data_IF_478618831817
#
_entry.id   IF_478618831817
#
_cell.length_a   1.000
_cell.length_b   1.000
_cell.length_c   1.000
_cell.angle_alpha   90.00
_cell.angle_beta   90.00
_cell.angle_gamma   90.00
#
_symmetry.space_group_name_H-M   'P 1'
#
loop_
_entity.id
_entity.type
_entity.pdbx_description
1 polymer ?
#
# COMPACT_ATOMS: atom_id res chain seq x y z
N UNK A 1 5.91 5.85 -5.22
CA UNK A 1 4.86 6.26 -3.79
C UNK A 1 4.73 6.08 -2.84
N UNK A 2 5.40 4.86 -2.75
CA UNK A 2 5.29 4.13 -0.72
C UNK A 2 6.04 5.07 0.02
N UNK A 3 6.45 6.03 -0.34
CA UNK A 3 7.55 6.97 0.52
C UNK A 3 6.45 7.78 0.98
N UNK A 4 5.64 8.40 0.05
CA UNK A 4 4.68 9.51 0.48
C UNK A 4 3.40 8.47 1.11
N UNK A 5 3.37 7.34 0.49
CA UNK A 5 2.64 6.78 1.69
C UNK A 5 2.82 6.54 2.58
N UNK A 6 3.92 6.55 3.38
CA UNK A 6 4.31 6.30 4.62
C UNK A 6 4.66 7.51 5.33
N UNK A 7 5.26 8.48 4.11
CA UNK A 7 4.41 10.61 4.85
C UNK A 7 3.34 10.58 5.48
N UNK A 8 2.67 9.73 4.89
CA UNK A 8 0.94 9.80 5.33
C UNK A 8 0.73 9.18 6.47
N UNK A 9 1.34 7.84 6.52
CA UNK A 9 1.36 7.12 7.52
C UNK A 9 1.18 8.08 9.20
N UNK A 10 2.73 8.52 9.02
CA UNK A 10 3.43 9.37 9.79
C UNK A 10 2.21 10.46 10.26
N UNK A 11 1.75 11.33 9.32
CA UNK A 11 0.93 12.00 9.59
C UNK A 11 -0.57 11.64 10.68
N UNK A 12 -0.96 10.32 9.92
CA UNK A 12 -2.48 9.91 10.81
C UNK A 12 -1.98 8.82 11.70
N UNK A 13 -0.82 8.48 12.01
CA UNK A 13 -0.52 7.75 12.49
C UNK A 13 0.25 8.01 14.59
N UNK A 14 0.83 7.79 14.94
CA UNK A 14 0.97 7.45 16.72
C UNK A 14 2.53 8.42 16.33
N UNK A 15 3.51 8.41 15.41
CA UNK A 15 5.05 8.40 15.45
C UNK A 15 5.69 8.29 14.20
N UNK A 16 6.96 8.55 14.68
CA UNK A 16 8.22 8.28 13.47
C UNK A 16 8.04 6.86 12.76
N UNK A 17 7.41 5.87 13.40
CA UNK A 17 7.83 4.48 13.20
C UNK A 17 6.50 3.97 12.68
N UNK A 18 6.00 5.20 12.23
CA UNK A 18 5.11 4.98 10.94
C UNK A 18 5.13 4.93 9.35
N UNK A 19 6.76 5.75 9.84
CA UNK A 19 7.35 5.85 8.23
C UNK A 19 7.62 4.68 8.26
N UNK A 20 7.74 3.56 8.47
CA UNK A 20 8.04 1.89 8.43
C UNK A 20 6.58 1.28 7.87
N UNK A 21 4.86 1.83 7.93
CA UNK A 21 4.34 0.82 7.76
C UNK A 21 4.40 0.35 6.19
N UNK A 22 4.61 0.76 5.55
CA UNK A 22 4.58 0.38 3.52
C UNK A 22 6.20 -0.16 3.41
N UNK A 23 6.31 -1.54 3.12
CA UNK A 23 7.38 -1.76 2.93
C UNK A 23 7.84 -2.08 1.45
N UNK A 24 8.80 -3.63 1.39
CA UNK A 24 9.00 -3.85 -0.28
C UNK A 24 7.46 -4.50 -0.75
N UNK A 25 7.35 -4.33 -1.82
CA UNK A 25 6.28 -4.63 -2.80
C UNK A 25 6.20 -6.42 -2.73
N UNK A 26 4.83 -6.86 -1.75
CA UNK A 26 5.17 -8.46 -1.58
C UNK A 26 3.92 -8.78 -2.63
N UNK A 27 2.97 -7.72 -3.25
CA UNK A 27 2.00 -7.95 -3.78
C UNK A 27 1.44 -7.75 -5.45
N UNK A 28 1.18 -8.50 -6.21
CA UNK A 28 1.62 -8.52 -7.81
C UNK A 28 0.17 -8.58 -8.73
N UNK A 29 -0.48 -7.40 -9.15
CA UNK A 29 -1.64 -7.50 -10.08
C UNK A 29 -1.34 -8.10 -11.70
N UNK A 30 -2.47 -9.24 -12.29
CA UNK A 30 -2.46 -9.44 -13.32
C UNK A 30 -1.99 -8.83 -14.18
N UNK A 31 -1.02 -7.23 -14.31
CA UNK A 31 -0.35 -6.71 -15.40
C UNK A 31 1.15 -6.39 -14.66
N UNK A 32 1.02 -7.38 -13.42
CA UNK A 32 2.95 -7.44 -13.23
C UNK A 32 3.25 -6.17 -12.38
N UNK A 33 2.14 -5.35 -11.93
CA UNK A 33 2.53 -4.32 -10.69
C UNK A 33 2.62 -4.84 -9.87
N UNK A 34 3.56 -4.17 -8.99
CA UNK A 34 3.92 -4.31 -7.44
C UNK A 34 3.23 -3.40 -6.32
N UNK A 35 3.42 -3.86 -5.48
CA UNK A 35 2.04 -3.28 -4.46
C UNK A 35 2.62 -3.92 -3.03
N UNK A 36 2.58 -2.66 -2.41
CA UNK A 36 2.86 -2.80 -0.66
C UNK A 36 1.41 -2.81 -0.10
N UNK A 37 1.39 -3.58 0.59
CA UNK A 37 0.35 -3.67 1.82
C UNK A 37 0.57 -3.51 3.36
N UNK A 38 -0.19 -3.06 3.73
CA UNK A 38 -0.15 -2.75 5.43
C UNK A 38 -1.80 -3.07 5.97
N UNK A 39 -2.03 -3.62 6.89
CA UNK A 39 -3.51 -3.88 7.74
C UNK A 39 -3.09 -3.99 9.29
N UNK A 40 -4.38 -2.97 9.81
CA UNK A 40 -4.20 -2.51 11.15
C UNK A 40 -5.54 -2.24 11.45
N UNK A 41 -5.18 -1.67 12.87
CA UNK A 41 -7.23 -1.60 13.35
C UNK A 41 -7.14 -0.70 13.90
N UNK A 42 -7.70 0.22 12.68
CA UNK A 42 -8.27 1.76 12.23
C UNK A 42 -8.95 2.19 13.28
N UNK A 43 -9.11 3.77 14.28
CA UNK A 43 -9.78 4.08 15.35
C UNK A 43 -10.86 4.89 14.45
N UNK A 44 -11.75 4.55 15.32
CA UNK A 44 -13.31 4.95 14.26
C UNK A 44 -13.20 6.47 13.66
N UNK A 45 -12.36 7.17 14.17
CA UNK A 45 -12.21 8.87 13.55
C UNK A 45 -11.49 8.54 12.66
N UNK A 46 -10.41 7.78 12.22
CA UNK A 46 -9.56 7.32 11.25
C UNK A 46 -9.86 7.83 10.18
N UNK A 47 -11.04 7.47 9.28
CA UNK A 47 -11.51 7.70 7.95
C UNK A 47 -11.47 9.46 7.71
N UNK A 48 -12.38 9.78 8.87
CA UNK A 48 -12.64 11.47 8.88
C UNK A 48 -11.24 12.02 8.96
N UNK A 49 -10.30 11.41 9.41
CA UNK A 49 -8.71 12.58 9.76
C UNK A 49 -8.27 12.45 8.37
N UNK A 50 -8.24 10.82 7.58
CA UNK A 50 -7.83 10.88 6.34
C UNK A 50 -8.69 11.69 5.44
N UNK A 51 -9.45 11.85 5.66
CA UNK A 51 -10.47 13.27 4.66
C UNK A 51 -9.85 14.46 4.70
N UNK A 52 -9.33 14.73 5.90
CA UNK A 52 -9.78 15.88 6.46
C UNK A 52 -8.14 17.03 5.88
N UNK A 53 -8.15 18.11 5.73
CA UNK A 53 -6.70 18.80 5.56
C UNK A 53 -5.98 18.18 6.61
N UNK A 54 -4.71 18.02 6.14
CA UNK A 54 -3.25 17.50 6.85
C UNK A 54 -2.79 18.47 7.92
N UNK A 55 -2.42 18.11 9.04
CA UNK A 55 -1.84 19.10 9.61
C UNK A 55 -0.79 18.15 10.16
N UNK A 56 0.83 19.08 10.40
CA UNK A 56 1.98 18.77 10.40
C UNK A 56 1.80 18.01 12.11
N UNK A 57 2.46 16.71 12.05
CA UNK A 57 1.73 16.38 14.03
C UNK A 57 2.82 17.43 14.92
N UNK A 58 2.37 17.33 16.01
CA UNK A 58 3.21 17.77 17.10
C UNK A 58 4.44 17.28 17.35
N UNK A 59 4.88 15.95 17.32
CA UNK A 59 5.87 15.36 17.91
C UNK A 59 6.99 15.92 16.43
N UNK A 60 6.39 15.92 14.94
CA UNK A 60 7.93 16.24 14.52
C UNK A 60 8.10 17.45 13.93
N UNK A 61 9.05 18.26 15.33
CA UNK A 61 10.25 18.74 15.27
C UNK A 61 10.97 19.18 14.38
N UNK A 62 11.75 20.17 14.33
CA UNK A 62 13.04 20.37 13.61
C UNK A 62 14.21 19.69 14.21
N UNK A 63 14.99 19.00 13.51
CA UNK A 63 14.63 18.31 12.19
C UNK A 63 13.16 17.91 11.62
N UNK A 64 12.50 18.57 10.40
CA UNK A 64 11.70 17.69 10.09
C UNK A 64 12.07 16.01 9.62
N UNK A 65 10.98 15.46 10.52
CA UNK A 65 11.08 13.80 9.51
C UNK A 65 10.35 13.98 8.69
N UNK A 66 9.16 14.41 8.73
CA UNK A 66 7.75 13.87 7.81
C UNK A 66 7.67 15.15 6.34
N UNK A 67 7.87 14.78 5.51
CA UNK A 67 7.41 15.40 4.02
C UNK A 67 5.74 15.64 4.40
N UNK A 68 5.20 16.70 4.77
CA UNK A 68 4.01 17.15 4.15
C UNK A 68 3.76 17.54 3.23
N UNK A 69 4.54 17.70 2.08
CA UNK A 69 4.16 17.49 1.02
C UNK A 69 3.89 16.21 -0.01
N UNK A 70 4.55 15.36 0.62
CA UNK A 70 4.76 13.71 0.57
C UNK A 70 3.40 13.26 0.53
N UNK A 71 3.05 13.13 2.47
CA UNK A 71 1.94 13.10 2.63
C UNK A 71 0.58 13.78 1.89
N UNK A 72 0.83 14.99 1.50
CA UNK A 72 -0.46 15.69 0.45
C UNK A 72 -0.50 14.75 -0.77
N UNK A 73 0.19 14.91 -1.72
CA UNK A 73 0.09 14.03 -2.69
C UNK A 73 -0.44 12.51 -2.29
N UNK A 74 -0.07 11.82 -1.36
CA UNK A 74 -0.29 10.38 -1.14
C UNK A 74 -2.15 10.56 -0.49
N UNK A 75 -2.19 11.31 0.25
CA UNK A 75 -3.81 11.73 0.51
C UNK A 75 -4.74 12.07 -0.87
N UNK A 76 -3.80 12.91 -1.82
CA UNK A 76 -4.77 13.10 -2.88
C UNK A 76 -4.77 11.88 -3.72
N UNK A 77 -4.01 10.91 -3.41
CA UNK A 77 -4.21 10.01 -4.61
C UNK A 77 -5.20 8.51 -3.56
N UNK A 78 -5.25 8.74 -2.72
CA UNK A 78 -6.29 7.81 -1.60
C UNK A 78 -7.75 7.59 -1.97
N UNK A 79 -7.64 6.22 -1.92
CA UNK A 79 -9.52 5.75 -2.32
C UNK A 79 -10.21 5.25 -1.70
N UNK A 80 -11.64 5.23 -1.01
CA UNK A 80 -11.85 4.60 0.04
C UNK A 80 -12.71 4.00 -0.35
N UNK A 81 -12.28 2.29 -0.22
CA UNK A 81 -13.60 1.29 -0.25
C UNK A 81 -14.08 0.69 1.09
N UNK A 82 -14.51 1.30 1.79
CA UNK A 82 -15.43 1.12 3.17
C UNK A 82 -16.67 0.37 2.85
N UNK A 83 -17.06 -1.13 3.58
CA UNK A 83 -18.00 -1.95 2.89
C UNK A 83 -19.31 -1.82 3.92
N UNK A 84 -20.28 -0.84 3.33
CA UNK A 84 -21.22 -0.33 4.01
C UNK A 84 -22.65 -1.22 3.89
N UNK A 85 -22.60 -1.76 2.64
CA UNK A 85 -23.34 -2.64 1.80
C UNK A 85 -22.85 -3.07 0.04
N UNK A 86 -22.39 -3.40 0.17
CA UNK A 86 -21.34 -4.37 -1.25
C UNK A 86 -20.73 -3.69 -1.90
N UNK A 87 -19.75 -2.62 -1.25
CA UNK A 87 -18.85 -1.90 -2.37
C UNK A 87 -18.05 -2.63 -2.41
N UNK A 88 -17.64 -3.18 -3.57
CA UNK A 88 -16.42 -3.95 -4.28
C UNK A 88 -15.15 -3.15 -3.87
N UNK A 89 -14.23 -3.98 -3.33
CA UNK A 89 -12.56 -3.18 -3.70
C UNK A 89 -12.54 -2.67 -4.78
N UNK A 90 -12.22 -1.51 -5.47
CA UNK A 90 -11.80 -1.51 -6.42
C UNK A 90 -10.76 -2.25 -6.83
N UNK A 91 -10.31 -2.43 -8.56
CA UNK A 91 -9.01 -3.11 -9.07
C UNK A 91 -7.78 -2.00 -8.22
N UNK A 92 -6.87 -2.50 -7.80
CA UNK A 92 -5.16 -2.01 -7.90
C UNK A 92 -4.53 -1.43 -9.03
N UNK A 93 -4.13 0.02 -8.67
CA UNK A 93 -3.58 0.50 -9.64
C UNK A 93 -2.94 1.55 -9.04
N UNK A 94 -1.61 1.27 -9.88
CA UNK A 94 -0.34 1.89 -9.67
C UNK A 94 -0.25 3.30 -8.90
N UNK A 95 -1.22 4.30 -9.78
CA UNK A 95 -1.19 5.71 -9.42
C UNK A 95 -2.11 5.92 -8.23
N UNK A 96 -3.07 4.84 -7.26
CA UNK A 96 -4.01 5.12 -6.73
C UNK A 96 -3.17 4.54 -5.06
N UNK A 97 -3.70 5.20 -4.31
CA UNK A 97 -4.05 4.41 -2.49
C UNK A 97 -5.10 3.86 -2.11
N UNK A 98 -5.49 2.44 -2.43
CA UNK A 98 -6.36 1.82 -1.34
C UNK A 98 -6.52 2.01 0.00
N UNK A 99 -7.72 2.20 0.70
CA UNK A 99 -7.95 2.16 1.85
C UNK A 99 -9.36 1.08 1.82
N UNK A 100 -9.51 -0.02 2.06
CA UNK A 100 -10.56 -1.08 2.23
C UNK A 100 -10.47 -1.15 3.40
N UNK A 101 -12.20 -0.87 3.96
CA UNK A 101 -12.33 -0.94 5.35
C UNK A 101 -13.63 -2.04 5.30
N UNK A 102 -14.14 -2.74 6.40
CA UNK A 102 -14.59 -3.51 6.97
C UNK A 102 -14.44 -5.01 6.39
N UNK A 103 -13.91 -5.93 6.24
CA UNK A 103 -13.13 -6.58 5.36
C UNK A 103 -11.74 -7.16 5.67
N UNK A 104 -11.91 -8.47 5.83
CA UNK A 104 -10.36 -8.83 6.08
C UNK A 104 -9.34 -8.34 5.21
N UNK A 105 -7.99 -8.53 5.47
CA UNK A 105 -7.01 -7.94 5.18
C UNK A 105 -6.49 -8.59 3.50
N UNK A 106 -6.64 -10.26 3.62
CA UNK A 106 -6.29 -11.00 2.69
C UNK A 106 -7.31 -11.14 1.48
N UNK A 107 -8.27 -10.77 2.33
CA UNK A 107 -9.76 -10.80 1.03
C UNK A 107 -9.74 -9.37 -0.02
N UNK A 108 -9.58 -8.18 1.10
CA UNK A 108 -9.66 -7.24 0.43
C UNK A 108 -8.44 -6.87 -0.53
N UNK A 109 -7.22 -8.01 -0.49
CA UNK A 109 -5.79 -8.06 -1.45
C UNK A 109 -6.64 -8.73 -2.63
N UNK A 110 -7.65 -9.77 -2.46
CA UNK A 110 -8.41 -10.88 -3.41
C UNK A 110 -9.14 -10.11 -4.61
N UNK A 111 -9.69 -9.15 -3.78
CA UNK A 111 -11.14 -8.62 -4.26
C UNK A 111 -10.10 -7.36 -4.95
N UNK A 112 -8.94 -6.55 -4.81
CA UNK A 112 -8.18 -5.51 -5.84
C UNK A 112 -7.87 -6.68 -6.73
N UNK A 113 -7.60 -7.80 -6.87
CA UNK A 113 -6.87 -8.29 -7.95
C UNK A 113 -5.54 -8.80 -7.80
N UNK A 114 -5.29 -8.40 -6.67
CA UNK A 114 -3.67 -8.84 -6.19
C UNK A 114 -3.29 -10.46 -5.63
N UNK A 115 -2.34 -10.71 -6.40
CA UNK A 115 -1.98 -12.18 -5.59
C UNK A 115 -0.24 -11.80 -5.09
N UNK A 116 0.41 -12.83 -3.73
CA UNK A 116 1.78 -12.78 -3.40
C UNK A 116 2.67 -13.07 -4.13
N UNK A 117 3.86 -12.19 -3.95
CA UNK A 117 4.89 -12.91 -4.66
C UNK A 117 5.27 -14.02 -3.97
N UNK A 118 5.55 -15.09 -4.99
CA UNK A 118 6.13 -16.20 -4.72
C UNK A 118 7.72 -15.50 -5.30
N UNK A 119 8.64 -15.59 -4.40
CA UNK A 119 10.34 -15.16 -5.03
C UNK A 119 10.82 -16.48 -5.84
N UNK A 120 10.48 -17.61 -4.37
CA UNK A 120 11.12 -18.77 -5.05
C UNK A 120 10.52 -19.14 -6.31
N UNK A 121 9.50 -19.25 -6.70
CA UNK A 121 8.63 -19.46 -7.64
C UNK A 121 9.09 -18.86 -9.20
N UNK A 122 9.53 -17.56 -9.22
CA UNK A 122 10.48 -16.71 -10.46
C UNK A 122 11.55 -17.14 -10.95
N UNK A 123 12.50 -17.76 -9.97
CA UNK A 123 14.17 -18.02 -10.12
C UNK A 123 14.02 -19.76 -10.84
N UNK A 124 13.11 -20.08 -11.30
CA UNK A 124 12.91 -21.43 -11.88
C UNK A 124 12.79 -21.43 -13.20
N UNK A 125 11.72 -20.29 -13.68
CA UNK A 125 11.96 -20.23 -15.17
C UNK A 125 12.47 -19.59 -16.38
N UNK A 126 13.71 -19.60 -15.59
CA UNK A 126 15.28 -18.96 -16.21
C UNK A 126 15.91 -20.51 -16.83
N UNK A 127 16.23 -21.73 -16.34
CA UNK A 127 17.15 -22.49 -16.63
C UNK A 127 16.79 -23.47 -17.21
N UNK A 128 16.21 -23.12 -18.38
CA UNK A 128 15.53 -24.29 -19.27
C UNK A 128 15.40 -23.66 -20.87
N UNK A 129 16.89 -23.58 -21.42
CA UNK A 129 16.91 -23.35 -22.93
C UNK A 129 18.64 -23.36 -23.33
N UNK A 130 19.25 -24.26 -23.77
CA UNK A 130 20.50 -24.72 -24.02
C UNK A 130 21.34 -25.63 -23.29
N UNK A 131 21.13 -26.98 -24.21
CA UNK A 131 21.66 -27.25 -25.40
C UNK A 131 21.11 -28.56 -25.71
N UNK A 132 20.72 -28.72 -26.78
CA UNK A 132 20.31 -30.03 -27.53
C UNK A 132 21.53 -30.17 -28.60
N UNK A 133 22.41 -31.01 -29.08
CA UNK A 133 22.88 -31.48 -30.57
C UNK A 133 24.00 -31.13 -30.61
N UNK A 134 25.11 -32.25 -30.42
CA UNK A 134 26.37 -32.51 -30.63
C UNK A 134 27.15 -33.72 -30.65
N UNK A 135 26.66 -34.37 -31.57
CA UNK A 135 27.19 -35.56 -32.32
C UNK A 135 28.93 -35.68 -32.14
#
# INVERSE_FOLDING_TARGET
MIRDANDLAMVLGSGPDDGQTYTAPKWRDADGNRYAAASFEAREDWLARAQAALARPGWDARPYTVSMAGAQRAQAALVFAVSRAGVRAPQAAPARLTAVGGTEGLAAMAAMGLAWIDEDAQASTVTETGDGDGR
#
